data_IF_520956380093
#
_entry.id   IF_520956380093
#
_cell.length_a   1.000
_cell.length_b   1.000
_cell.length_c   1.000
_cell.angle_alpha   90.00
_cell.angle_beta   90.00
_cell.angle_gamma   90.00
#
_symmetry.space_group_name_H-M   'P 1'
#
loop_
_entity.id
_entity.type
_entity.pdbx_description
1 polymer ?
#
# COMPACT_ATOMS: atom_id res chain seq x y z
N UNK A 1 -19.59 1.30 -16.19
CA UNK A 1 -19.07 1.64 -14.83
C UNK A 1 -19.34 1.04 -13.51
N UNK A 2 -18.40 0.57 -12.96
CA UNK A 2 -18.02 -0.38 -11.71
C UNK A 2 -17.53 0.50 -10.56
N UNK A 3 -17.49 0.10 -8.96
CA UNK A 3 -17.67 1.18 -8.03
C UNK A 3 -16.76 -0.34 -7.41
N UNK A 4 -15.46 -0.56 -7.39
CA UNK A 4 -15.09 -1.90 -6.48
C UNK A 4 -14.11 -1.48 -5.32
N UNK A 5 -14.34 -2.01 -4.32
CA UNK A 5 -13.29 -1.53 -3.35
C UNK A 5 -12.12 -3.09 -3.36
N UNK A 6 -10.87 -2.40 -3.21
CA UNK A 6 -9.38 -3.06 -3.89
C UNK A 6 -8.71 -3.26 -2.38
N UNK A 7 -7.91 -3.78 -2.32
CA UNK A 7 -7.08 -4.56 -0.77
C UNK A 7 -5.79 -4.60 -1.54
N UNK A 8 -4.64 -3.94 -1.59
CA UNK A 8 -3.30 -4.41 -2.40
C UNK A 8 -2.21 -3.98 -0.93
N UNK A 9 -2.10 -5.32 -0.30
CA UNK A 9 -1.07 -4.81 1.18
C UNK A 9 0.17 -5.29 0.69
N UNK A 10 0.54 -5.02 -0.62
CA UNK A 10 2.13 -4.97 -1.30
C UNK A 10 2.77 -3.50 -0.81
N UNK A 11 2.34 -2.38 -0.10
CA UNK A 11 3.10 -1.32 0.42
C UNK A 11 2.60 -1.42 1.44
N UNK A 12 1.80 -2.50 2.53
CA UNK A 12 1.80 -2.25 3.78
C UNK A 12 3.52 -1.96 4.28
N UNK A 13 4.45 -1.98 4.57
CA UNK A 13 5.84 -1.92 4.75
C UNK A 13 6.26 -0.56 4.34
N UNK A 14 6.30 -0.11 3.43
CA UNK A 14 6.44 1.47 3.58
C UNK A 14 5.58 2.45 2.11
N UNK A 15 4.93 2.75 3.11
CA UNK A 15 3.93 3.91 2.74
C UNK A 15 4.94 5.45 2.59
N UNK A 16 5.43 5.40 1.25
CA UNK A 16 5.98 6.53 1.17
C UNK A 16 4.91 7.63 1.16
N UNK A 17 5.19 9.19 1.73
CA UNK A 17 4.27 10.15 1.97
C UNK A 17 3.27 10.72 0.38
N UNK A 18 2.31 10.21 0.18
CA UNK A 18 1.38 10.46 -0.56
C UNK A 18 1.43 8.86 -1.99
N UNK A 19 1.41 7.81 -0.40
CA UNK A 19 1.17 6.38 -1.16
C UNK A 19 -0.55 6.62 -1.48
N UNK A 20 -0.57 5.16 -2.23
CA UNK A 20 -1.96 5.18 -2.75
C UNK A 20 -2.08 3.89 -0.86
N UNK A 21 -3.41 4.38 -0.83
CA UNK A 21 -3.43 3.41 0.85
C UNK A 21 -3.90 1.93 0.85
N UNK A 22 -3.51 1.37 1.41
CA UNK A 22 -3.38 -0.28 0.87
C UNK A 22 -5.36 -0.56 0.57
N UNK A 23 -6.01 0.32 1.21
CA UNK A 23 -7.76 -0.14 0.80
C UNK A 23 -7.90 1.26 0.43
N UNK A 24 -8.63 0.42 -0.91
CA UNK A 24 -9.83 1.96 -1.57
C UNK A 24 -10.46 1.78 -2.43
N UNK A 25 -11.47 2.20 -3.20
CA UNK A 25 -12.31 2.15 -4.05
C UNK A 25 -11.52 2.79 -5.44
N UNK A 26 -11.95 1.88 -6.67
CA UNK A 26 -11.54 2.73 -7.76
C UNK A 26 -12.98 2.27 -8.56
N UNK A 27 -13.08 3.87 -9.46
CA UNK A 27 -14.04 4.05 -9.82
C UNK A 27 -13.19 3.43 -11.82
N UNK A 28 -14.42 1.92 -12.02
CA UNK A 28 -13.53 1.17 -13.28
C UNK A 28 -14.34 1.37 -14.63
N UNK A 29 -13.41 2.02 -15.44
CA UNK A 29 -14.48 2.04 -16.84
C UNK A 29 -13.74 1.47 -18.01
N UNK A 30 -14.81 0.21 -19.21
CA UNK A 30 -14.09 -0.46 -19.39
C UNK A 30 -14.70 -0.41 -20.79
N UNK A 31 -13.84 -0.20 -22.11
CA UNK A 31 -14.30 0.01 -24.02
C UNK A 31 -14.04 -1.44 -24.14
N UNK A 32 -14.73 -1.83 -24.88
CA UNK A 32 -14.83 -3.27 -25.74
C UNK A 32 -15.05 -3.03 -27.47
N UNK A 33 -14.14 -4.19 -28.10
CA UNK A 33 -14.12 -3.12 -29.63
C UNK A 33 -13.37 -2.51 -30.11
N UNK A 34 -13.37 -1.79 -31.19
CA UNK A 34 -12.69 -1.43 -31.79
C UNK A 34 -12.92 0.19 -32.04
N UNK A 35 -12.14 1.04 -30.79
CA UNK A 35 -12.75 2.51 -31.11
C UNK A 35 -11.34 3.13 -31.23
N UNK A 36 -10.94 4.41 -31.72
CA UNK A 36 -10.51 5.03 -31.80
C UNK A 36 -9.12 5.02 -30.46
N UNK A 37 -7.71 5.07 -30.69
CA UNK A 37 -7.23 4.39 -29.42
C UNK A 37 -6.68 5.62 -28.31
N UNK A 38 -6.92 6.80 -29.02
CA UNK A 38 -7.08 8.11 -27.78
C UNK A 38 -8.42 8.21 -27.35
N UNK A 39 -9.57 7.87 -27.82
CA UNK A 39 -11.20 8.02 -26.78
C UNK A 39 -10.98 7.83 -25.98
N UNK A 40 -11.27 6.88 -25.61
CA UNK A 40 -10.74 6.62 -23.94
C UNK A 40 -10.38 7.11 -22.94
N UNK A 41 -9.13 7.53 -23.34
CA UNK A 41 -8.06 8.54 -22.78
C UNK A 41 -8.71 10.23 -22.74
N UNK A 42 -9.32 10.77 -23.79
CA UNK A 42 -9.79 11.68 -23.53
C UNK A 42 -11.58 11.47 -23.32
N UNK A 43 -12.17 10.57 -22.97
CA UNK A 43 -12.92 10.39 -22.47
C UNK A 43 -12.62 10.71 -20.36
N UNK A 44 -11.39 9.99 -20.00
CA UNK A 44 -11.09 10.53 -19.23
C UNK A 44 -10.88 11.73 -18.50
N UNK A 45 -9.86 12.29 -19.60
CA UNK A 45 -9.80 13.49 -19.41
C UNK A 45 -10.61 14.02 -19.06
N UNK A 46 -11.85 14.29 -19.97
CA UNK A 46 -13.15 15.06 -19.82
C UNK A 46 -13.91 15.05 -18.43
N UNK A 47 -13.55 13.80 -17.88
CA UNK A 47 -14.17 12.85 -16.27
C UNK A 47 -13.49 13.80 -15.79
N UNK A 48 -12.14 13.98 -15.43
CA UNK A 48 -11.57 14.81 -14.55
C UNK A 48 -11.89 15.98 -14.55
N UNK A 49 -11.88 16.67 -16.13
CA UNK A 49 -11.86 18.35 -16.06
C UNK A 49 -13.33 18.66 -15.57
N UNK A 50 -14.46 17.60 -15.74
CA UNK A 50 -16.06 17.91 -15.53
C UNK A 50 -15.91 18.74 -13.78
N UNK A 51 -15.07 17.19 -12.59
CA UNK A 51 -15.09 17.63 -11.79
C UNK A 51 -13.78 18.56 -10.88
N UNK A 52 -13.26 19.56 -11.63
CA UNK A 52 -12.78 20.43 -11.41
C UNK A 52 -11.26 19.68 -11.55
N UNK A 53 -10.74 19.28 -12.28
CA UNK A 53 -9.17 19.05 -11.95
C UNK A 53 -8.93 19.55 -13.80
N UNK A 54 -7.58 20.57 -13.34
CA UNK A 54 -7.06 21.28 -14.75
C UNK A 54 -6.50 20.22 -15.65
N UNK A 55 -7.28 19.49 -16.88
CA UNK A 55 -6.39 18.52 -18.27
C UNK A 55 -5.14 18.99 -18.07
N UNK A 56 -4.69 20.45 -17.85
CA UNK A 56 -2.93 20.82 -18.63
C UNK A 56 -2.32 20.74 -17.66
N UNK A 57 -2.62 20.68 -16.61
CA UNK A 57 -1.73 20.03 -15.37
C UNK A 57 -1.31 18.25 -15.51
N UNK A 58 -1.93 17.86 -15.67
CA UNK A 58 -1.69 16.29 -16.10
C UNK A 58 -0.73 15.95 -17.05
N UNK A 59 0.38 14.95 -16.59
CA UNK A 59 1.25 14.39 -17.18
C UNK A 59 0.65 12.73 -17.25
N UNK A 60 0.55 12.39 -18.96
CA UNK A 60 0.28 11.39 -19.41
C UNK A 60 1.28 10.36 -19.13
N UNK A 61 1.59 9.96 -18.57
CA UNK A 61 2.72 8.57 -18.25
C UNK A 61 2.57 7.57 -19.41
N UNK A 62 3.10 6.67 -20.37
CA UNK A 62 2.96 5.74 -21.41
C UNK A 62 4.05 4.95 -21.08
N UNK A 63 3.66 3.44 -21.08
CA UNK A 63 4.91 2.54 -20.83
C UNK A 63 3.96 1.30 -22.32
N UNK A 64 5.13 1.61 -23.08
CA UNK A 64 4.74 0.63 -24.03
C UNK A 64 5.22 -0.43 -24.09
N UNK A 65 4.42 -1.48 -24.75
CA UNK A 65 5.34 -2.31 -25.84
C UNK A 65 6.80 -1.75 -26.46
N UNK A 66 7.75 -3.18 -25.99
CA UNK A 66 9.18 -3.14 -26.64
C UNK A 66 9.12 -2.89 -28.04
N UNK A 67 9.60 -1.89 -28.76
CA UNK A 67 9.57 -1.95 -30.24
C UNK A 67 8.35 -1.73 -30.24
N UNK A 68 7.24 -0.60 -29.73
CA UNK A 68 6.16 -0.02 -30.45
C UNK A 68 6.09 1.31 -29.51
N UNK A 69 7.06 1.92 -29.55
CA UNK A 69 7.30 3.33 -28.38
C UNK A 69 6.19 4.45 -29.36
N UNK A 70 7.41 4.43 -30.44
CA UNK A 70 6.76 5.36 -31.39
C UNK A 70 5.11 5.39 -31.70
N UNK A 71 5.13 4.09 -32.55
CA UNK A 71 3.13 3.80 -32.86
C UNK A 71 2.62 4.16 -31.55
N UNK A 72 2.93 3.74 -30.26
CA UNK A 72 1.78 3.95 -29.72
C UNK A 72 1.62 5.35 -29.04
N UNK A 73 3.06 6.35 -28.79
CA UNK A 73 2.84 8.08 -28.55
C UNK A 73 1.81 8.56 -29.86
N UNK A 74 2.01 8.00 -31.35
CA UNK A 74 1.03 8.40 -32.01
C UNK A 74 -0.15 8.09 -32.04
N UNK A 75 -0.48 7.09 -31.42
CA UNK A 75 -1.99 6.59 -31.33
C UNK A 75 -2.64 6.77 -30.02
N UNK A 76 -1.84 7.14 -28.84
CA UNK A 76 -2.17 7.94 -27.84
C UNK A 76 -2.09 9.58 -27.68
N UNK A 77 -1.65 10.15 -28.77
CA UNK A 77 -0.98 11.46 -28.84
C UNK A 77 -2.41 12.18 -28.45
N UNK A 78 -2.14 12.70 -27.21
CA UNK A 78 -3.63 13.34 -26.64
C UNK A 78 -3.14 14.84 -26.51
N UNK A 79 -4.03 16.22 -27.51
CA UNK A 79 -3.91 17.45 -27.55
C UNK A 79 -3.78 18.22 -25.97
N UNK A 80 -2.90 18.70 -25.78
CA UNK A 80 -2.98 19.42 -24.47
C UNK A 80 -2.30 18.63 -23.01
N UNK A 81 -2.15 16.99 -23.15
CA UNK A 81 -1.47 16.63 -21.77
C UNK A 81 0.39 16.59 -22.30
N UNK A 82 0.57 17.25 -21.06
CA UNK A 82 2.15 16.44 -21.00
C UNK A 82 2.66 14.90 -21.45
N UNK A 83 3.34 14.73 -22.32
CA UNK A 83 3.09 13.15 -22.52
C UNK A 83 4.77 12.50 -22.43
N UNK A 84 4.54 11.81 -21.15
CA UNK A 84 5.90 10.72 -21.42
C UNK A 84 6.47 9.13 -21.40
N UNK A 85 7.26 9.01 -22.01
CA UNK A 85 7.25 7.44 -22.28
C UNK A 85 8.44 7.18 -21.01
N UNK A 86 7.66 6.23 -20.29
CA UNK A 86 8.50 5.30 -19.25
C UNK A 86 8.19 4.36 -18.42
N UNK A 87 8.94 3.63 -17.84
CA UNK A 87 8.14 2.51 -17.11
C UNK A 87 7.02 2.77 -16.49
N UNK A 88 6.33 1.66 -15.89
CA UNK A 88 5.16 1.91 -15.11
C UNK A 88 5.59 2.37 -13.47
N UNK A 89 4.66 3.43 -13.01
CA UNK A 89 5.26 3.73 -11.94
C UNK A 89 5.03 3.25 -10.72
N UNK A 90 6.31 3.14 -9.01
CA UNK A 90 5.79 2.76 -8.04
C UNK A 90 3.95 2.64 -7.71
N UNK A 91 3.09 1.68 -7.99
CA UNK A 91 2.05 2.38 -7.97
C UNK A 91 1.26 0.92 -9.14
N UNK A 92 1.53 0.69 -9.61
CA UNK A 92 1.08 0.00 -10.81
C UNK A 92 0.32 -0.71 -10.54
N UNK A 93 -0.84 -1.37 -10.88
CA UNK A 93 -1.87 -1.89 -10.26
C UNK A 93 -1.03 -3.52 -11.18
N UNK A 94 -0.88 -4.77 -10.66
CA UNK A 94 0.11 -5.50 -11.03
C UNK A 94 -0.63 -6.16 -11.86
N UNK A 95 -1.95 -5.93 -11.96
CA UNK A 95 -3.05 -7.09 -13.30
C UNK A 95 -2.55 -6.06 -14.89
N UNK A 96 -2.18 -4.99 -14.63
CA UNK A 96 -1.94 -4.32 -16.05
C UNK A 96 -0.49 -4.72 -16.48
N UNK A 97 -0.09 -5.06 -17.59
CA UNK A 97 1.18 -5.29 -17.92
C UNK A 97 1.43 -5.34 -19.03
N UNK A 98 2.68 -4.02 -19.58
CA UNK A 98 2.96 -3.50 -20.79
C UNK A 98 2.95 -4.54 -21.92
N UNK A 99 3.36 -5.99 -21.65
CA UNK A 99 3.45 -7.11 -22.68
C UNK A 99 1.82 -7.17 -23.42
N UNK A 100 1.04 -6.82 -22.40
CA UNK A 100 -0.37 -7.62 -23.19
C UNK A 100 -0.80 -6.04 -23.78
N UNK A 101 -0.28 -4.76 -24.09
CA UNK A 101 -0.48 -3.57 -24.77
C UNK A 101 -0.04 -2.87 -24.02
N UNK A 102 -0.11 -1.52 -24.47
CA UNK A 102 0.38 0.45 -24.12
C UNK A 102 -0.14 0.08 -22.56
N UNK A 103 0.23 0.40 -21.57
CA UNK A 103 0.17 0.76 -20.41
C UNK A 103 0.00 2.09 -20.37
N UNK A 104 -1.03 3.00 -19.55
CA UNK A 104 -0.65 4.48 -18.84
C UNK A 104 -1.02 5.18 -17.39
N UNK A 105 -0.90 6.02 -17.05
CA UNK A 105 -1.06 6.66 -15.73
C UNK A 105 -1.15 8.06 -16.31
N UNK A 106 -2.25 8.58 -15.48
CA UNK A 106 -2.44 10.19 -15.16
C UNK A 106 -1.93 10.72 -14.48
N UNK A 107 -1.24 11.26 -14.23
CA UNK A 107 -0.01 12.08 -13.10
C UNK A 107 -0.12 13.45 -12.78
N UNK A 108 -1.07 13.87 -11.78
CA UNK A 108 -1.01 15.23 -11.58
C UNK A 108 -0.11 15.66 -10.02
N UNK A 109 0.52 17.06 -10.54
CA UNK A 109 1.34 17.60 -9.37
C UNK A 109 1.12 17.77 -8.19
N UNK A 110 1.30 17.59 -7.15
CA UNK A 110 0.16 18.03 -6.17
C UNK A 110 1.52 18.78 -5.00
N UNK A 111 1.04 20.02 -4.50
CA UNK A 111 1.85 20.65 -3.80
C UNK A 111 3.72 20.78 -4.23
N UNK A 112 4.90 21.78 -3.68
CA UNK A 112 5.88 22.36 -4.67
C UNK A 112 6.78 21.05 -4.81
N UNK A 113 7.58 21.23 -5.49
CA UNK A 113 8.88 20.47 -6.37
C UNK A 113 9.71 20.02 -4.58
N UNK A 114 9.99 18.87 -4.73
CA UNK A 114 10.95 18.72 -3.58
C UNK A 114 12.78 19.29 -3.74
N UNK A 115 12.90 19.17 -4.59
CA UNK A 115 14.31 19.76 -6.05
C UNK A 115 13.65 20.03 -7.15
N UNK A 116 15.01 20.63 -7.55
CA UNK A 116 15.00 21.15 -9.38
C UNK A 116 14.37 19.70 -10.20
N UNK A 117 14.88 18.65 -10.25
CA UNK A 117 14.69 17.75 -10.83
C UNK A 117 13.71 16.54 -9.89
N UNK A 118 12.54 17.21 -9.75
CA UNK A 118 11.07 16.43 -9.05
C UNK A 118 10.47 17.00 -10.36
N UNK A 119 9.80 15.70 -11.04
CA UNK A 119 9.05 15.40 -11.89
C UNK A 119 8.28 14.14 -11.49
N UNK A 120 7.49 13.22 -12.85
CA UNK A 120 7.04 12.53 -12.63
C UNK A 120 7.96 11.06 -12.43
N UNK A 121 7.17 10.26 -11.34
CA UNK A 121 8.35 8.99 -11.21
C UNK A 121 9.34 9.64 -9.81
N UNK A 122 9.35 11.04 -9.10
CA UNK A 122 9.90 11.13 -8.02
C UNK A 122 8.99 10.20 -6.50
N UNK A 123 10.17 9.65 -6.40
CA UNK A 123 9.94 9.15 -5.37
C UNK A 123 9.32 9.51 -4.07
N UNK A 124 8.95 11.28 -3.88
CA UNK A 124 8.43 12.54 -2.89
C UNK A 124 6.91 12.40 -2.86
N UNK A 125 6.52 11.55 -3.49
CA UNK A 125 5.15 11.35 -4.14
C UNK A 125 4.15 12.71 -4.31
N UNK A 126 4.74 13.38 -5.24
CA UNK A 126 4.39 14.85 -5.98
C UNK A 126 3.33 14.85 -6.78
N UNK A 127 3.80 13.73 -7.41
CA UNK A 127 3.18 13.39 -8.72
C UNK A 127 2.05 12.13 -8.43
N UNK A 128 0.48 12.87 -8.11
CA UNK A 128 0.09 11.58 -7.68
C UNK A 128 -0.88 11.21 -8.96
N UNK A 129 -0.72 9.77 -8.99
CA UNK A 129 -1.58 9.27 -9.95
C UNK A 129 -2.76 8.86 -10.03
N UNK A 130 -3.82 9.61 -10.52
CA UNK A 130 -5.11 9.92 -10.87
C UNK A 130 -5.85 8.57 -11.73
N UNK A 131 -5.25 8.26 -12.62
CA UNK A 131 -5.72 7.32 -13.28
C UNK A 131 -4.76 6.23 -13.98
N UNK A 132 -4.91 4.73 -13.73
CA UNK A 132 -4.07 3.85 -14.45
C UNK A 132 -5.08 3.12 -15.63
N UNK A 133 -4.61 2.94 -16.58
CA UNK A 133 -4.94 2.46 -18.22
C UNK A 133 -4.10 1.36 -18.53
N UNK A 134 -4.59 0.67 -19.63
CA UNK A 134 -4.47 -0.30 -20.58
C UNK A 134 -5.36 -0.70 -21.45
N UNK A 135 -4.71 -0.73 -22.68
CA UNK A 135 -5.02 -1.50 -23.74
C UNK A 135 -4.60 -2.49 -24.24
N UNK A 136 -5.82 -3.39 -24.12
CA UNK A 136 -5.30 -4.66 -24.03
C UNK A 136 -5.25 -5.65 -25.82
N UNK A 137 -4.16 -5.54 -25.77
CA UNK A 137 -4.19 -6.16 -27.28
C UNK A 137 -3.22 -7.59 -28.03
N UNK A 138 -3.58 -8.49 -26.99
CA UNK A 138 -2.80 -9.56 -26.46
C UNK A 138 -3.07 -10.21 -25.29
N UNK A 139 -3.60 -11.78 -25.51
CA UNK A 139 -3.83 -12.52 -23.78
C UNK A 139 -2.77 -13.43 -23.83
N UNK A 140 -2.64 -13.94 -22.82
CA UNK A 140 -1.28 -14.85 -22.38
C UNK A 140 -2.41 -16.12 -22.99
N UNK A 141 -2.34 -17.67 -23.10
CA UNK A 141 -2.20 -18.60 -23.44
C UNK A 141 -2.03 -19.39 -22.35
N UNK A 142 -2.32 -20.86 -21.81
CA UNK A 142 -1.84 -21.20 -20.39
C UNK A 142 -0.50 -22.08 -20.90
N UNK A 143 -0.45 -21.93 -21.94
CA UNK A 143 1.06 -22.47 -22.06
C UNK A 143 1.87 -21.20 -22.04
N UNK A 144 1.44 -20.08 -22.01
CA UNK A 144 2.51 -18.63 -21.67
C UNK A 144 2.74 -18.27 -23.41
N UNK A 145 2.04 -18.84 -24.48
CA UNK A 145 2.38 -17.92 -25.61
C UNK A 145 1.16 -16.69 -25.25
N UNK A 146 1.68 -15.68 -25.77
CA UNK A 146 0.92 -14.35 -26.16
C UNK A 146 0.34 -14.23 -27.67
N UNK A 147 -0.94 -14.28 -27.68
CA UNK A 147 -1.49 -14.31 -28.75
C UNK A 147 -2.73 -13.10 -29.03
N UNK A 148 -2.66 -12.27 -30.28
CA UNK A 148 -3.32 -11.58 -30.42
C UNK A 148 -5.02 -11.38 -30.60
N UNK A 149 -5.62 -10.37 -29.31
CA UNK A 149 -6.73 -10.46 -28.94
C UNK A 149 -8.07 -9.82 -29.93
N UNK A 150 -9.24 -10.70 -30.41
CA UNK A 150 -9.61 -10.70 -30.83
C UNK A 150 -10.98 -9.48 -30.95
N UNK A 151 -11.07 -8.83 -29.91
CA UNK A 151 -11.95 -7.60 -29.03
C UNK A 151 -10.98 -6.54 -28.72
N UNK A 152 -10.10 -6.28 -29.01
CA UNK A 152 -9.41 -5.20 -28.41
C UNK A 152 -9.98 -4.54 -26.97
N UNK A 153 -9.70 -4.29 -25.63
CA UNK A 153 -10.20 -3.69 -24.69
C UNK A 153 -9.14 -2.12 -24.55
N UNK A 154 -10.14 -1.40 -23.80
CA UNK A 154 -9.32 -0.37 -23.07
C UNK A 154 -9.90 -0.50 -21.70
N UNK A 155 -9.16 -0.64 -20.89
CA UNK A 155 -9.37 -0.70 -18.68
C UNK A 155 -9.16 0.43 -18.65
N UNK A 156 -9.74 1.60 -17.99
CA UNK A 156 -9.59 2.70 -17.17
C UNK A 156 -9.82 2.69 -15.23
N UNK A 157 -9.00 2.46 -14.94
CA UNK A 157 -9.36 2.50 -13.04
C UNK A 157 -8.70 4.21 -12.71
N UNK A 158 -9.41 4.64 -11.49
CA UNK A 158 -9.43 5.81 -11.24
C UNK A 158 -9.28 5.31 -9.46
N UNK A 159 -8.33 5.73 -9.12
CA UNK A 159 -8.57 5.64 -7.35
C UNK A 159 -9.39 6.72 -6.83
N UNK A 160 -10.24 6.04 -5.74
CA UNK A 160 -11.02 7.56 -5.45
C UNK A 160 -10.54 8.51 -4.81
N UNK A 161 -9.91 7.83 -4.14
CA UNK A 161 -9.02 8.86 -2.70
C UNK A 161 -8.02 9.93 -3.67
N UNK A 162 -7.01 9.52 -4.57
CA UNK A 162 -6.47 9.57 -5.60
C UNK A 162 -7.22 10.92 -5.79
N UNK A 163 -8.31 10.68 -6.61
CA UNK A 163 -9.07 12.40 -7.16
C UNK A 163 -9.63 12.75 -5.95
N UNK A 164 -10.10 12.71 -4.87
CA UNK A 164 -10.28 13.49 -4.09
C UNK A 164 -9.36 14.44 -3.35
N UNK A 165 -7.87 14.02 -3.29
CA UNK A 165 -6.93 14.33 -2.80
C UNK A 165 -6.92 15.27 -3.92
N UNK A 166 -6.65 15.44 -5.39
CA UNK A 166 -6.29 16.69 -6.14
C UNK A 166 -7.67 17.13 -5.95
N UNK A 167 -8.70 17.67 -6.09
CA UNK A 167 -9.78 17.81 -5.60
C UNK A 167 -9.36 19.11 -3.92
N UNK A 168 -9.11 18.43 -3.32
CA UNK A 168 -8.48 19.15 -1.97
C UNK A 168 -7.87 19.73 -1.85
N UNK A 169 -6.37 19.54 -2.84
CA UNK A 169 -5.55 19.94 -2.97
C UNK A 169 -4.40 18.95 -1.47
N UNK A 170 -4.63 18.02 -1.65
CA UNK A 170 -3.77 17.52 -0.35
C UNK A 170 -2.91 16.04 -0.57
N UNK A 171 -2.10 16.02 -0.07
CA UNK A 171 -1.10 15.23 -0.86
C UNK A 171 -1.58 13.62 0.02
N UNK A 172 -2.18 13.61 1.19
CA UNK A 172 -2.52 12.27 1.67
C UNK A 172 -3.97 12.25 1.79
N UNK A 173 -4.34 10.88 1.38
CA UNK A 173 -5.83 10.91 1.55
C UNK A 173 -5.89 11.17 2.97
N UNK A 174 -5.38 10.80 3.93
CA UNK A 174 -5.71 10.76 5.52
C UNK A 174 -5.76 12.39 6.27
N UNK A 175 -5.36 13.04 5.20
CA UNK A 175 -5.66 14.41 5.21
C UNK A 175 -7.16 14.72 4.78
N UNK A 176 -8.05 14.07 4.00
CA UNK A 176 -9.48 14.46 3.85
C UNK A 176 -10.26 14.20 5.10
N UNK A 177 -10.86 15.01 4.68
CA UNK A 177 -11.86 15.37 5.37
C UNK A 177 -12.96 13.87 6.10
N UNK A 178 -13.19 13.15 5.23
CA UNK A 178 -13.52 11.74 5.68
C UNK A 178 -12.77 10.92 6.48
N UNK A 179 -11.51 11.35 6.02
CA UNK A 179 -10.28 10.41 6.99
C UNK A 179 -9.85 10.93 8.13
N UNK A 180 -10.22 11.85 8.45
CA UNK A 180 -9.94 12.76 9.57
C UNK A 180 -10.19 12.03 11.08
N UNK A 181 -11.57 11.64 11.09
CA UNK A 181 -11.60 11.10 12.47
C UNK A 181 -10.69 10.21 12.93
N UNK A 182 -10.35 9.20 12.16
CA UNK A 182 -9.70 8.16 12.11
C UNK A 182 -8.02 8.65 12.60
N UNK A 183 -7.48 9.63 11.95
CA UNK A 183 -6.40 10.70 12.40
C UNK A 183 -6.20 10.71 13.65
N UNK A 184 -7.76 12.01 14.00
CA UNK A 184 -7.92 12.31 15.66
C UNK A 184 -7.70 11.25 16.62
N UNK A 185 -8.70 9.78 16.48
CA UNK A 185 -8.53 8.92 17.23
C UNK A 185 -7.61 8.63 17.02
N UNK A 186 -6.43 8.08 16.39
CA UNK A 186 -4.96 7.64 16.82
C UNK A 186 -4.46 8.52 17.69
N UNK A 187 -4.29 10.04 17.21
CA UNK A 187 -3.44 10.83 18.02
C UNK A 187 -4.36 10.95 19.32
N UNK A 188 -5.12 10.42 20.07
CA UNK A 188 -5.92 10.84 21.01
C UNK A 188 -5.50 9.35 21.84
N UNK A 189 -5.45 8.19 20.92
CA UNK A 189 -5.35 7.45 21.30
C UNK A 189 -3.62 6.75 21.74
N UNK A 190 -2.76 7.72 20.86
CA UNK A 190 -1.41 7.22 21.49
C UNK A 190 -0.55 9.05 21.45
N UNK A 191 -0.23 9.70 22.43
CA UNK A 191 0.45 10.36 22.59
C UNK A 191 1.04 11.16 21.72
N UNK A 192 1.92 10.07 21.50
CA UNK A 192 3.62 10.18 20.85
C UNK A 192 3.30 10.67 19.30
N UNK A 193 1.93 10.23 18.90
CA UNK A 193 1.90 10.51 17.56
C UNK A 193 1.41 11.89 17.20
N UNK A 194 0.53 12.71 18.33
CA UNK A 194 0.04 13.89 18.29
C UNK A 194 1.36 14.79 18.45
N UNK A 195 2.32 14.54 19.43
CA UNK A 195 3.67 15.39 19.87
C UNK A 195 4.29 15.38 18.36
N UNK A 196 4.26 14.47 17.60
CA UNK A 196 5.22 14.84 16.37
C UNK A 196 6.40 13.70 16.85
N UNK A 197 6.39 12.81 18.52
CA UNK A 197 7.56 12.44 18.54
C UNK A 197 7.97 11.43 17.69
N UNK A 198 7.09 10.91 17.20
CA UNK A 198 6.81 9.96 16.10
C UNK A 198 7.29 10.52 14.32
N UNK A 199 7.62 9.30 13.18
CA UNK A 199 7.38 9.78 12.38
C UNK A 199 6.06 10.02 11.69
N UNK A 200 5.41 11.08 11.16
CA UNK A 200 4.04 10.73 10.82
C UNK A 200 4.34 10.46 9.86
N UNK A 201 4.31 9.24 8.87
CA UNK A 201 4.36 8.14 8.29
C UNK A 201 3.79 6.82 9.19
N UNK A 202 4.03 6.92 10.64
CA UNK A 202 4.03 5.46 11.19
C UNK A 202 2.56 5.88 11.64
N UNK A 203 1.90 7.11 12.23
CA UNK A 203 0.60 7.48 12.23
C UNK A 203 -1.00 6.76 10.58
N UNK A 204 0.14 7.72 9.69
CA UNK A 204 -0.38 7.02 8.35
C UNK A 204 -0.44 5.36 8.11
N UNK A 205 0.71 4.71 8.39
CA UNK A 205 0.83 3.07 8.25
C UNK A 205 -0.18 2.81 9.44
N UNK A 206 -0.77 3.06 10.22
CA UNK A 206 -1.51 2.86 11.70
C UNK A 206 -2.98 2.33 10.96
N UNK A 207 -3.66 3.88 10.43
CA UNK A 207 -4.92 3.96 9.88
C UNK A 207 -4.88 3.45 8.99
N UNK A 208 -3.88 3.36 7.76
CA UNK A 208 -4.06 2.30 6.98
C UNK A 208 -3.99 0.87 7.00
N UNK A 209 -3.31 0.35 7.74
CA UNK A 209 -3.39 -1.19 7.99
C UNK A 209 -5.08 -1.29 8.32
N UNK A 210 -5.67 -0.22 9.38
CA UNK A 210 -6.78 -0.62 10.07
C UNK A 210 -7.91 -0.80 9.39
N UNK A 211 -7.58 0.47 8.49
CA UNK A 211 -8.53 0.31 6.88
C UNK A 211 -8.64 -0.72 6.04
N UNK A 212 -7.70 -1.32 6.32
CA UNK A 212 -7.63 -2.81 5.30
C UNK A 212 -8.21 -3.81 5.86
N UNK A 213 -7.70 -4.21 7.47
CA UNK A 213 -7.83 -4.65 8.50
C UNK A 213 -9.78 -4.98 8.14
N UNK A 214 -9.64 -3.99 8.52
CA UNK A 214 -11.87 -3.62 8.59
C UNK A 214 -12.30 -4.00 7.30
N UNK A 215 -11.87 -3.78 6.25
CA UNK A 215 -13.13 -4.08 5.11
C UNK A 215 -12.69 -5.74 4.63
N UNK A 216 -11.43 -5.96 5.18
CA UNK A 216 -10.77 -7.84 4.72
C UNK A 216 -12.22 -8.22 6.04
N UNK A 217 -12.27 -7.49 7.30
CA UNK A 217 -12.53 -8.47 8.01
C UNK A 217 -14.62 -8.57 7.94
N UNK A 218 -14.87 -7.17 7.31
CA UNK A 218 -16.13 -7.05 6.15
C UNK A 218 -16.46 -7.84 5.27
N UNK A 219 -15.35 -8.13 4.38
CA UNK A 219 -15.58 -9.40 3.77
C UNK A 219 -15.32 -10.73 4.00
N UNK A 220 -15.53 -10.92 5.19
CA UNK A 220 -15.79 -12.32 5.79
C UNK A 220 -14.01 -13.29 6.28
N UNK A 221 -13.50 -12.27 6.22
CA UNK A 221 -11.93 -12.99 6.00
C UNK A 221 -11.37 -12.45 7.69
N UNK A 222 -11.00 -13.75 8.02
CA UNK A 222 -10.76 -13.76 10.11
C UNK A 222 -9.17 -13.54 9.91
N UNK A 223 -8.35 -13.30 10.76
CA UNK A 223 -6.76 -13.53 11.56
C UNK A 223 -6.45 -15.04 11.59
N UNK A 224 -5.10 -15.46 10.72
CA UNK A 224 -4.86 -16.87 10.67
C UNK A 224 -3.77 -17.40 10.47
N UNK A 225 -3.34 -18.12 9.72
CA UNK A 225 -2.02 -18.41 9.79
C UNK A 225 -1.52 -18.78 8.15
N UNK A 226 -2.98 -18.92 7.19
CA UNK A 226 -2.65 -19.40 5.99
C UNK A 226 -3.21 -18.22 5.20
N UNK A 227 -2.91 -17.70 3.65
CA UNK A 227 -3.46 -17.41 2.97
C UNK A 227 -3.67 -15.41 3.18
N UNK A 228 -5.01 -15.31 2.52
CA UNK A 228 -5.91 -14.02 3.23
C UNK A 228 -5.82 -13.60 4.75
N UNK A 229 -6.42 -15.07 5.05
CA UNK A 229 -5.77 -15.05 7.04
C UNK A 229 -4.96 -14.72 7.05
N UNK A 230 -3.79 -14.65 6.98
CA UNK A 230 -2.19 -14.57 7.40
C UNK A 230 -2.16 -13.66 6.80
N UNK A 231 -2.47 -12.76 5.87
CA UNK A 231 -2.47 -11.25 5.16
C UNK A 231 -2.86 -10.21 6.03
N UNK A 232 -4.20 -10.80 6.82
CA UNK A 232 -5.07 -10.06 7.52
C UNK A 232 -4.69 -9.54 9.27
N UNK A 233 -4.44 -11.09 9.92
CA UNK A 233 -3.27 -11.17 11.06
C UNK A 233 -2.05 -10.32 10.64
N UNK A 234 -0.84 -10.43 9.67
CA UNK A 234 0.41 -9.82 9.60
C UNK A 234 -0.80 -7.76 9.69
N UNK A 235 -1.56 -7.76 9.31
CA UNK A 235 -1.53 -6.07 9.17
C UNK A 235 -2.22 -5.98 10.40
N UNK A 236 -2.83 -6.72 11.13
CA UNK A 236 -3.48 -6.27 12.44
C UNK A 236 -1.89 -6.27 13.51
N UNK A 237 -1.56 -7.31 13.44
CA UNK A 237 0.01 -7.08 14.22
C UNK A 237 0.83 -5.82 13.64
N UNK A 238 0.96 -5.47 12.61
CA UNK A 238 1.64 -4.67 12.23
C UNK A 238 0.97 -3.26 12.62
N UNK A 239 -0.12 -3.08 12.90
CA UNK A 239 -0.75 -1.74 13.19
C UNK A 239 -0.21 -1.66 15.01
N UNK A 240 -0.74 -2.97 15.50
CA UNK A 240 -0.48 -3.14 16.97
C UNK A 240 1.24 -2.77 17.45
N UNK A 241 1.76 -3.67 16.38
CA UNK A 241 3.45 -3.27 16.79
C UNK A 241 3.83 -1.69 16.59
N UNK A 242 3.32 -0.95 15.70
CA UNK A 242 3.43 0.36 15.53
C UNK A 242 2.86 1.28 16.29
N UNK A 243 1.71 0.70 17.08
CA UNK A 243 1.28 1.30 18.54
C UNK A 243 1.93 1.27 19.35
N UNK A 244 2.56 -0.09 20.02
CA UNK A 244 3.21 0.11 20.60
C UNK A 244 4.92 0.35 20.82
N UNK A 245 5.29 0.82 19.43
CA UNK A 245 6.92 1.47 19.24
C UNK A 245 6.29 2.98 19.31
N UNK A 246 5.31 3.40 19.40
CA UNK A 246 4.89 4.97 19.48
C UNK A 246 4.02 4.97 20.90
N UNK A 247 4.67 3.83 22.35
CA UNK A 247 4.03 4.20 23.45
C UNK A 247 3.02 3.78 23.79
N UNK A 248 2.21 3.58 22.63
CA UNK A 248 0.00 3.15 22.82
C UNK A 248 0.53 1.55 23.51
N UNK A 249 -0.92 1.38 23.82
CA UNK A 249 -1.11 -0.09 24.40
C UNK A 249 -1.55 -0.83 22.86
N UNK A 250 -0.72 -2.45 22.06
CA UNK A 250 -1.35 -2.97 21.55
C UNK A 250 -3.39 -3.31 21.64
N UNK A 251 -3.38 -3.21 22.67
CA UNK A 251 -4.94 -3.62 22.88
C UNK A 251 -5.98 -2.58 22.40
N UNK A 252 -5.36 -1.49 23.04
CA UNK A 252 -6.34 0.07 21.95
C UNK A 252 -6.27 -0.09 21.20
N UNK A 253 -6.10 -0.71 19.63
CA UNK A 253 -5.49 -1.30 18.63
C UNK A 253 -7.32 -1.58 17.65
N UNK A 254 -8.23 -2.68 18.71
CA UNK A 254 -9.41 -2.56 18.75
C UNK A 254 -10.31 -1.46 18.50
N UNK A 255 -10.28 -0.47 19.50
CA UNK A 255 -11.01 0.61 19.73
C UNK A 255 -10.30 1.25 18.32
N UNK A 256 -9.45 1.58 17.94
CA UNK A 256 -9.17 2.37 16.68
C UNK A 256 -9.52 1.60 15.38
N UNK A 257 -9.52 0.10 15.44
CA UNK A 257 -10.17 -0.85 13.84
C UNK A 257 -12.01 -0.72 14.13
N UNK A 258 -12.35 -0.42 14.82
CA UNK A 258 -13.74 0.02 15.30
C UNK A 258 -14.16 1.93 14.87
N UNK A 259 -13.34 2.52 14.78
CA UNK A 259 -13.20 3.61 14.48
C UNK A 259 -12.62 3.63 13.03
N UNK A 260 -11.81 3.31 12.54
CA UNK A 260 -11.48 2.92 11.07
C UNK A 260 -12.80 2.04 9.81
N UNK A 261 -13.18 1.50 10.71
CA UNK A 261 -14.60 0.76 10.29
C UNK A 261 -15.34 1.56 10.10
N UNK A 262 -16.04 2.62 11.08
CA UNK A 262 -16.97 3.24 10.59
C UNK A 262 -16.70 4.72 9.98
N UNK A 263 -14.95 5.01 9.28
CA UNK A 263 -14.73 6.17 8.75
C UNK A 263 -14.11 5.53 7.29
N UNK A 264 -14.04 4.42 7.40
CA UNK A 264 -14.40 3.76 5.64
C UNK A 264 -15.41 3.31 4.88
N UNK A 265 -16.24 2.84 5.49
CA UNK A 265 -17.68 2.24 5.54
C UNK A 265 -18.56 3.09 4.78
N UNK A 266 -19.05 3.66 3.88
CA UNK A 266 -20.00 4.00 2.65
C UNK A 266 -21.25 3.63 2.52
N UNK A 267 -22.69 3.77 2.05
CA UNK A 267 -23.57 3.39 2.24
C UNK A 267 -23.75 2.27 1.11
N UNK A 268 -22.97 2.34 0.02
CA UNK A 268 -22.31 0.79 -1.03
C UNK A 268 -20.93 0.26 -0.93
N UNK A 269 -20.98 -0.27 0.81
CA UNK A 269 -19.76 -0.71 1.19
C UNK A 269 -20.33 -2.32 1.25
N UNK A 270 -19.12 -2.48 2.05
CA UNK A 270 -19.34 -3.89 2.82
C UNK A 270 -20.12 -4.00 4.16
N UNK A 271 -20.57 -5.20 4.50
CA UNK A 271 -21.73 -4.93 6.00
C UNK A 271 -20.41 -4.57 6.92
N UNK A 272 -21.08 -4.17 8.41
CA UNK A 272 -20.23 -3.55 9.55
C UNK A 272 -20.00 -4.60 10.26
N UNK A 273 -18.85 -4.22 11.07
CA UNK A 273 -18.14 -5.64 11.43
C UNK A 273 -19.09 -5.87 12.45
N UNK A 274 -19.25 -7.04 12.89
CA UNK A 274 -19.69 -7.99 13.98
C UNK A 274 -19.11 -8.06 15.07
N UNK A 275 -20.01 -8.36 15.99
CA UNK A 275 -18.98 -8.45 17.85
C UNK A 275 -18.44 -9.86 17.74
N UNK A 276 -18.44 -10.42 16.71
CA UNK A 276 -17.63 -12.08 16.38
C UNK A 276 -16.62 -11.60 16.26
N UNK A 277 -16.98 -10.35 15.06
CA UNK A 277 -15.44 -10.41 14.15
C UNK A 277 -14.37 -9.39 14.89
N UNK A 278 -14.96 -8.57 16.19
CA UNK A 278 -14.47 -7.64 16.94
C UNK A 278 -13.95 -8.93 17.85
N UNK A 279 -14.37 -9.57 18.68
CA UNK A 279 -13.85 -10.22 19.62
C UNK A 279 -13.02 -11.55 19.32
N UNK A 280 -12.87 -11.81 17.98
CA UNK A 280 -11.99 -12.25 17.25
C UNK A 280 -10.35 -12.12 17.46
N UNK A 281 -10.63 -10.82 16.66
CA UNK A 281 -9.38 -9.45 16.74
C UNK A 281 -9.24 -9.24 18.04
N UNK A 282 -10.05 -9.01 19.15
CA UNK A 282 -9.46 -9.49 20.66
C UNK A 282 -8.97 -10.29 21.08
N UNK A 283 -9.04 -11.19 20.49
CA UNK A 283 -8.30 -12.71 21.36
C UNK A 283 -6.89 -12.72 19.98
N UNK A 284 -6.83 -12.51 19.43
CA UNK A 284 -5.92 -12.42 18.20
C UNK A 284 -4.61 -11.17 18.59
N UNK A 285 -5.06 -10.22 18.91
CA UNK A 285 -3.85 -8.77 19.52
C UNK A 285 -3.63 -9.11 21.10
N UNK A 286 -4.62 -9.88 22.04
CA UNK A 286 -4.20 -10.45 23.04
C UNK A 286 -3.03 -11.54 23.30
N UNK A 287 -3.63 -12.44 22.05
CA UNK A 287 -2.04 -13.57 22.09
C UNK A 287 -0.51 -12.82 21.13
N UNK A 288 -1.25 -11.97 20.24
CA UNK A 288 0.05 -10.98 20.22
C UNK A 288 0.99 -10.45 21.15
N UNK A 289 0.00 -9.80 22.38
CA UNK A 289 0.64 -9.00 23.14
C UNK A 289 1.53 -9.84 24.12
N UNK A 290 0.97 -11.08 24.54
CA UNK A 290 1.57 -12.25 25.05
C UNK A 290 2.78 -12.64 24.35
N UNK A 291 2.65 -12.50 23.30
CA UNK A 291 3.99 -12.92 22.33
C UNK A 291 5.09 -11.73 22.70
N UNK A 292 5.10 -10.20 22.50
CA UNK A 292 5.53 -9.14 22.29
C UNK A 292 6.57 -9.22 23.75
N UNK A 293 5.34 -9.85 24.83
CA UNK A 293 5.72 -9.84 26.84
C UNK A 293 7.08 -10.75 26.51
N UNK A 294 6.60 -12.02 26.23
CA UNK A 294 7.49 -13.33 26.21
C UNK A 294 8.96 -12.61 25.65
N UNK A 295 8.75 -12.28 24.07
CA UNK A 295 9.86 -11.87 23.23
C UNK A 295 10.70 -10.99 23.96
N UNK A 296 10.17 -9.80 24.76
CA UNK A 296 11.19 -8.80 25.31
C UNK A 296 11.50 -9.33 26.42
N UNK A 297 11.07 -10.34 27.21
CA UNK A 297 11.93 -11.10 28.83
C UNK A 297 12.97 -11.69 27.92
N UNK A 298 13.01 -12.67 26.31
CA UNK A 298 13.95 -13.66 25.63
C UNK A 298 14.57 -12.33 25.47
N UNK A 299 14.73 -11.06 24.74
CA UNK A 299 15.62 -10.20 24.24
C UNK A 299 16.68 -9.51 25.67
N UNK A 300 16.07 -9.43 26.70
CA UNK A 300 16.33 -9.04 28.18
C UNK A 300 17.39 -10.21 28.36
N UNK A 301 17.10 -10.99 28.27
CA UNK A 301 18.38 -12.42 28.41
C UNK A 301 19.45 -12.52 27.82
N UNK A 302 19.18 -12.90 26.67
CA UNK A 302 20.09 -12.63 25.34
C UNK A 302 21.10 -11.78 25.40
N UNK A 303 20.64 -10.34 25.72
CA UNK A 303 21.56 -9.03 26.15
C UNK A 303 22.38 -9.32 26.71
N UNK A 304 22.06 -10.10 27.88
CA UNK A 304 22.64 -10.15 29.27
C UNK A 304 24.33 -11.18 28.71
N UNK A 305 24.12 -11.85 27.26
CA UNK A 305 25.01 -12.57 27.12
C UNK A 305 25.96 -12.56 26.28
N UNK A 306 25.55 -11.39 25.75
CA UNK A 306 26.00 -10.49 24.43
C UNK A 306 27.68 -10.44 24.82
N UNK A 307 28.82 -10.61 23.89
CA UNK A 307 30.06 -10.55 23.94
C UNK A 307 30.39 -9.45 23.25
N UNK A 308 29.63 -8.98 21.85
CA UNK A 308 30.10 -7.64 21.07
C UNK A 308 29.04 -7.30 19.97
N UNK A 309 28.64 -6.34 19.50
CA UNK A 309 27.68 -5.86 19.04
C UNK A 309 27.72 -6.53 17.50
N UNK A 310 28.56 -7.50 16.80
CA UNK A 310 28.68 -8.78 15.70
C UNK A 310 27.68 -9.88 16.24
N UNK A 311 27.24 -10.07 17.67
CA UNK A 311 26.19 -11.56 17.54
C UNK A 311 24.81 -10.64 17.71
N UNK A 312 24.32 -9.37 17.87
CA UNK A 312 23.18 -8.31 17.49
C UNK A 312 22.63 -8.73 16.64
N UNK A 313 23.12 -8.69 15.62
CA UNK A 313 22.02 -8.83 14.27
C UNK A 313 21.87 -10.40 14.35
N UNK A 314 22.82 -10.97 14.67
CA UNK A 314 21.82 -12.73 14.39
C UNK A 314 20.85 -12.97 15.38
N UNK A 315 21.22 -12.47 16.72
CA UNK A 315 20.07 -12.40 17.28
C UNK A 315 18.62 -11.72 17.18
N UNK A 316 18.55 -10.61 16.43
CA UNK A 316 17.54 -10.07 15.91
C UNK A 316 16.53 -10.61 15.18
N UNK A 317 17.20 -11.36 13.87
CA UNK A 317 16.86 -12.11 12.91
C UNK A 317 16.30 -13.63 13.67
N UNK A 318 16.93 -14.18 14.54
CA UNK A 318 16.51 -15.21 15.24
C UNK A 318 15.06 -14.81 15.82
N UNK A 319 14.94 -13.91 16.83
CA UNK A 319 13.69 -13.43 17.46
C UNK A 319 12.69 -13.03 16.80
N UNK A 320 13.07 -12.12 15.63
CA UNK A 320 11.83 -11.92 14.04
C UNK A 320 11.66 -14.00 13.64
N UNK A 321 12.38 -14.42 12.99
CA UNK A 321 11.88 -15.81 12.20
C UNK A 321 11.22 -16.83 13.42
N UNK A 322 11.68 -16.43 14.83
CA UNK A 322 11.62 -18.03 15.37
C UNK A 322 10.14 -17.31 16.71
N UNK A 323 10.01 -16.32 16.97
CA UNK A 323 9.41 -15.92 17.80
C UNK A 323 7.96 -14.44 17.26
N UNK A 324 8.26 -14.63 16.27
CA UNK A 324 7.36 -13.93 15.15
C UNK A 324 7.34 -12.11 15.56
N UNK A 325 8.57 -11.73 16.01
CA UNK A 325 8.52 -10.24 16.82
C UNK A 325 8.89 -9.77 15.56
N UNK A 326 8.24 -8.05 15.63
CA UNK A 326 8.19 -7.22 14.47
C UNK A 326 9.83 -6.56 14.47
N UNK A 327 10.81 -7.03 13.70
CA UNK A 327 11.77 -5.38 13.30
C UNK A 327 11.97 -4.45 14.12
N UNK A 328 10.89 -3.73 13.58
CA UNK A 328 10.83 -2.11 14.28
C UNK A 328 10.79 -1.95 15.84
N UNK A 329 10.05 -2.90 16.50
CA UNK A 329 10.04 -3.34 17.99
C UNK A 329 11.47 -3.49 18.44
N UNK A 330 12.40 -4.51 18.04
CA UNK A 330 13.61 -5.17 18.37
C UNK A 330 14.29 -4.04 18.32
N UNK A 331 14.78 -3.66 17.05
CA UNK A 331 15.58 -1.96 16.67
C UNK A 331 15.33 -1.36 17.84
N UNK A 332 14.36 -1.11 18.61
CA UNK A 332 13.83 -0.24 19.45
C UNK A 332 14.24 -0.31 20.98
N UNK A 333 13.96 -1.78 21.43
CA UNK A 333 14.85 -2.27 22.49
C UNK A 333 16.39 -1.62 22.36
N UNK A 334 17.06 -2.32 21.26
CA UNK A 334 18.20 -2.25 20.81
C UNK A 334 18.77 -0.96 21.32
N UNK A 335 17.83 0.66 20.37
CA UNK A 335 18.37 1.91 20.99
C UNK A 335 18.00 1.88 22.53
N UNK A 336 17.09 1.85 23.16
CA UNK A 336 16.71 1.47 24.70
C UNK A 336 18.37 1.07 25.33
N UNK A 337 18.74 -0.02 25.20
CA UNK A 337 19.70 -0.85 25.32
C UNK A 337 21.16 -0.22 24.80
N UNK A 338 21.24 0.96 24.45
CA UNK A 338 22.77 1.27 23.64
C UNK A 338 23.67 0.29 22.97
N UNK A 339 23.08 -0.50 22.09
CA UNK A 339 23.21 -1.55 21.45
C UNK A 339 23.49 -1.28 20.04
N UNK A 340 25.12 -1.13 19.76
CA UNK A 340 25.58 -1.00 18.56
C UNK A 340 25.29 -2.28 17.16
N UNK A 341 24.79 -1.75 16.17
CA UNK A 341 24.43 -2.51 15.03
C UNK A 341 24.43 -2.63 14.04
N UNK A 342 24.45 -3.03 12.90
CA UNK A 342 24.90 -2.63 11.80
C UNK A 342 23.26 -3.31 10.96
N UNK A 343 22.96 -2.06 10.47
CA UNK A 343 21.16 -2.56 9.62
C UNK A 343 21.56 -2.93 8.47
N UNK A 344 22.96 -3.01 7.65
CA UNK A 344 22.87 -3.80 7.07
C UNK A 344 23.37 -5.01 6.40
N UNK A 345 24.00 -5.50 8.22
CA UNK A 345 24.17 -7.13 7.96
C UNK A 345 22.56 -7.58 8.98
N UNK A 346 21.93 -7.03 9.09
CA UNK A 346 20.19 -7.01 9.74
C UNK A 346 19.74 -7.71 8.51
N UNK A 347 19.78 -6.72 7.43
CA UNK A 347 19.11 -6.87 6.09
C UNK A 347 19.67 -8.39 5.00
N UNK A 348 21.15 -8.51 5.16
CA UNK A 348 21.88 -9.53 4.60
C UNK A 348 21.44 -10.74 5.23
N UNK A 349 21.67 -10.82 6.55
CA UNK A 349 20.85 -12.65 6.92
C UNK A 349 19.29 -12.59 6.73
N UNK A 350 18.74 -11.59 6.58
CA UNK A 350 16.86 -11.72 6.48
C UNK A 350 16.67 -11.81 5.19
N UNK A 351 17.78 -11.72 4.29
CA UNK A 351 17.82 -11.94 2.84
C UNK A 351 18.47 -13.26 2.64
N UNK A 352 19.16 -13.74 3.31
CA UNK A 352 19.78 -14.94 3.35
C UNK A 352 18.93 -16.43 3.80
N UNK A 353 18.19 -16.05 5.27
CA UNK A 353 17.12 -16.69 5.35
C UNK A 353 15.77 -16.94 4.65
N UNK A 354 15.12 -16.00 3.90
CA UNK A 354 14.20 -15.86 2.95
C UNK A 354 14.55 -17.18 1.64
N UNK A 355 15.91 -16.86 1.10
CA UNK A 355 16.15 -17.49 0.07
C UNK A 355 16.45 -19.02 0.25
N UNK A 356 17.06 -19.29 1.59
CA UNK A 356 16.88 -20.69 2.29
C UNK A 356 15.16 -20.96 2.03
N UNK A 357 14.33 -20.09 2.61
CA UNK A 357 13.06 -21.14 3.01
C UNK A 357 12.22 -21.30 1.54
N UNK A 358 12.66 -20.80 0.66
CA UNK A 358 12.27 -21.07 -0.38
C UNK A 358 12.85 -22.34 -1.83
N UNK A 359 12.87 -22.97 -0.59
CA UNK A 359 13.86 -24.32 -1.44
C UNK A 359 13.16 -25.64 -0.88
N UNK A 360 12.25 -25.81 0.19
CA UNK A 360 11.32 -26.47 0.66
C UNK A 360 9.71 -25.96 0.48
N UNK A 361 8.98 -25.54 -0.62
CA UNK A 361 7.74 -25.82 -1.46
C UNK A 361 7.41 -27.10 -1.93
N UNK A 362 7.47 -28.23 -1.88
CA UNK A 362 7.26 -29.36 -2.06
C UNK A 362 5.58 -29.47 -3.01
N UNK A 363 5.70 -29.72 -4.84
CA UNK A 363 4.54 -29.81 -5.17
C UNK A 363 3.59 -30.75 -5.03
N UNK A 364 2.32 -30.82 -4.46
CA UNK A 364 1.51 -31.81 -4.15
C UNK A 364 0.22 -30.78 -4.15
#
# INVERSE_FOLDING_TARGET
MALQWCVSTSRSEALPFGAVPSAQRFVGAVWVGDHPSGRPVQDALEALGSVGIDRRALVLRVSAPRGTEEQTLAELGLPGCQMLLAAPPPGFPGRLRPELGPCLTLELPLGPPCSTGCGPGCPCGRYRQLAYGQVVRRVRLRDGRLVPESRPTFELLLPEYAVMCALAEVRSPFALPELRPLMDGLAAAVPDFAAGRCRESEGLMVADRLSAVALLLGSGVTPGPRGRAHVTRRLLRGAAATTALAGGSPSGVTRLLSLADATVRVPLGLPRLTDHALATVEREIGAFERVLTLGHARFLDAVRTLRGPEEVPPLLVRLRSEQGLPLGLLLSWCRQHDLALSLREVAELDLTLRAGGSNEADPS
#
